data_IF_221290342890
#
_entry.id   IF_221290342890
#
_cell.length_a   1.000
_cell.length_b   1.000
_cell.length_c   1.000
_cell.angle_alpha   90.00
_cell.angle_beta   90.00
_cell.angle_gamma   90.00
#
_symmetry.space_group_name_H-M   'P 1'
#
loop_
_entity.id
_entity.type
_entity.pdbx_description
1 polymer ?
#
# COMPACT_ATOMS: atom_id res chain seq x y z
N UNK A 1 56.03 39.55 -22.45
CA UNK A 1 54.94 38.82 -22.46
C UNK A 1 54.17 38.77 -20.81
N UNK A 2 52.69 39.29 -20.91
CA UNK A 2 52.35 39.63 -19.48
C UNK A 2 51.58 38.13 -18.32
N UNK A 3 52.71 38.09 -17.72
CA UNK A 3 52.04 36.80 -16.99
C UNK A 3 50.67 37.68 -16.44
N UNK A 4 49.73 37.05 -16.37
CA UNK A 4 48.70 37.17 -15.89
C UNK A 4 48.41 36.32 -14.08
N UNK A 5 48.55 37.30 -14.08
CA UNK A 5 48.36 36.94 -12.05
C UNK A 5 46.69 36.67 -12.19
N UNK A 6 46.47 35.19 -11.85
CA UNK A 6 45.64 34.80 -11.33
C UNK A 6 45.08 34.99 -10.15
N UNK A 7 44.42 36.22 -9.59
CA UNK A 7 44.26 36.55 -8.27
C UNK A 7 43.14 35.74 -7.50
N UNK A 8 43.83 34.93 -6.48
CA UNK A 8 42.37 34.60 -5.84
C UNK A 8 41.21 34.92 -5.05
N UNK A 9 40.07 34.67 -5.71
CA UNK A 9 39.05 34.92 -5.48
C UNK A 9 38.40 33.47 -4.62
N UNK A 10 39.23 33.62 -3.00
CA UNK A 10 38.49 32.71 -2.38
C UNK A 10 38.00 33.93 -1.14
N UNK A 11 36.76 34.30 -1.74
CA UNK A 11 36.15 35.45 -0.33
C UNK A 11 35.74 34.65 0.74
N UNK A 12 36.10 34.65 1.55
CA UNK A 12 35.81 34.23 2.94
C UNK A 12 34.48 33.38 2.96
N UNK A 13 34.64 32.19 2.83
CA UNK A 13 33.76 30.77 3.16
C UNK A 13 33.60 30.60 5.13
N UNK A 14 34.33 31.60 5.70
CA UNK A 14 33.97 31.77 7.27
C UNK A 14 32.68 31.62 7.47
N UNK A 15 31.98 30.98 7.86
CA UNK A 15 30.12 31.24 7.74
C UNK A 15 29.08 30.48 6.88
N UNK A 16 29.84 30.26 5.64
CA UNK A 16 28.93 29.80 4.48
C UNK A 16 28.36 28.27 5.25
N UNK A 17 28.84 27.66 5.71
CA UNK A 17 28.77 26.48 6.31
C UNK A 17 27.60 26.44 7.63
N UNK A 18 27.67 27.54 8.18
CA UNK A 18 26.51 27.94 9.30
C UNK A 18 25.12 28.53 8.22
N UNK A 19 25.24 28.93 7.53
CA UNK A 19 24.21 29.37 6.57
C UNK A 19 23.61 28.47 5.84
N UNK A 20 24.29 27.86 4.97
CA UNK A 20 23.74 26.41 4.45
C UNK A 20 23.18 25.46 6.14
N UNK A 21 23.89 25.36 6.50
CA UNK A 21 23.13 24.69 7.66
C UNK A 21 21.35 25.00 8.35
N UNK A 22 21.59 26.01 8.37
CA UNK A 22 20.30 26.88 8.72
C UNK A 22 19.26 26.46 7.46
N UNK A 23 19.80 26.13 6.48
CA UNK A 23 18.79 26.51 5.18
C UNK A 23 18.59 25.07 5.06
N UNK A 24 19.43 24.52 5.66
CA UNK A 24 19.23 22.51 4.91
C UNK A 24 18.32 21.92 6.37
N UNK A 25 18.32 22.34 7.50
CA UNK A 25 18.06 21.75 8.86
C UNK A 25 16.45 21.86 8.70
N UNK A 26 15.45 22.60 8.15
CA UNK A 26 14.05 21.99 7.82
C UNK A 26 14.09 21.62 7.40
N UNK A 27 14.90 21.44 6.02
CA UNK A 27 14.96 20.43 4.86
C UNK A 27 14.82 18.68 5.45
N UNK A 28 15.42 18.22 6.43
CA UNK A 28 16.47 17.41 7.14
C UNK A 28 15.11 16.71 8.55
N UNK A 29 14.86 17.56 9.14
CA UNK A 29 13.50 17.53 9.93
C UNK A 29 12.03 16.87 9.32
N UNK A 30 11.93 17.60 8.57
CA UNK A 30 10.79 17.17 7.29
C UNK A 30 11.05 15.64 6.82
N UNK A 31 12.19 15.49 6.31
CA UNK A 31 12.74 14.16 5.20
C UNK A 31 12.78 13.29 6.46
N UNK A 32 12.91 13.50 7.89
CA UNK A 32 12.67 12.18 9.01
C UNK A 32 11.41 12.64 9.42
N UNK A 33 10.66 13.35 9.32
CA UNK A 33 9.11 13.16 9.77
C UNK A 33 8.45 12.30 8.44
N UNK A 34 8.66 12.87 7.57
CA UNK A 34 8.03 11.86 6.11
C UNK A 34 8.87 10.27 6.61
N UNK A 35 9.87 9.91 6.81
CA UNK A 35 10.67 8.72 7.23
C UNK A 35 9.51 8.20 8.40
N UNK A 36 9.50 8.56 9.38
CA UNK A 36 8.51 8.12 10.46
C UNK A 36 7.37 7.87 10.28
N UNK A 37 6.65 9.21 9.27
CA UNK A 37 5.08 8.06 9.19
C UNK A 37 5.13 7.43 8.65
N UNK A 38 6.06 7.08 7.19
CA UNK A 38 5.92 6.40 6.04
C UNK A 38 6.60 4.76 6.58
N UNK A 39 7.70 4.59 7.74
CA UNK A 39 8.05 3.67 8.44
C UNK A 39 6.85 2.90 9.98
N UNK A 40 5.35 4.02 10.46
CA UNK A 40 5.07 3.52 10.91
C UNK A 40 3.74 3.24 9.78
N UNK A 41 3.39 3.68 8.80
CA UNK A 41 2.39 3.04 7.57
C UNK A 41 2.78 1.49 7.16
N UNK A 42 4.06 1.57 6.91
CA UNK A 42 4.64 -0.33 6.61
C UNK A 42 4.34 -0.93 7.97
N UNK A 43 4.57 -0.73 8.83
CA UNK A 43 4.21 -1.65 9.99
C UNK A 43 2.81 -1.68 10.46
N UNK A 44 2.17 -1.03 10.17
CA UNK A 44 0.56 -1.65 10.20
C UNK A 44 0.10 -2.04 9.41
N UNK A 45 0.47 -2.21 8.03
CA UNK A 45 0.72 -2.95 7.20
C UNK A 45 1.03 -4.06 7.36
N UNK A 46 2.09 -4.54 7.49
CA UNK A 46 2.81 -5.52 7.99
C UNK A 46 1.88 -6.20 9.09
N UNK A 47 1.24 -6.05 10.45
CA UNK A 47 0.22 -6.25 11.16
C UNK A 47 -0.84 -6.33 10.63
N UNK A 48 -1.61 -5.59 9.71
CA UNK A 48 -2.84 -5.72 9.09
C UNK A 48 -3.25 -6.99 8.11
N UNK A 49 -1.88 -7.18 7.65
CA UNK A 49 -1.67 -8.49 6.84
C UNK A 49 -1.75 -9.75 7.55
N UNK A 50 -1.05 -10.14 8.41
CA UNK A 50 -0.90 -11.13 9.77
C UNK A 50 -1.99 -11.36 10.12
N UNK A 51 -2.79 -10.27 10.65
CA UNK A 51 -4.42 -10.09 11.28
C UNK A 51 -4.89 -10.98 10.48
N UNK A 52 -5.15 -10.08 8.44
CA UNK A 52 -6.00 -11.07 7.48
C UNK A 52 -5.79 -12.66 7.73
N UNK A 53 -4.66 -12.46 7.27
CA UNK A 53 -4.04 -13.96 7.20
C UNK A 53 -4.27 -14.92 8.32
N UNK A 54 -4.04 -14.61 9.48
CA UNK A 54 -4.20 -15.50 10.81
C UNK A 54 -6.33 -15.88 10.36
N UNK A 55 -6.64 -14.68 10.58
CA UNK A 55 -8.16 -14.58 10.73
C UNK A 55 -8.94 -15.71 9.22
N UNK A 56 -7.78 -15.10 7.94
CA UNK A 56 -8.60 -16.18 6.80
C UNK A 56 -8.57 -17.60 6.96
N UNK A 57 -7.28 -17.98 7.83
CA UNK A 57 -7.05 -19.49 8.00
C UNK A 57 -8.34 -19.97 9.18
N UNK A 58 -8.89 -19.37 10.46
CA UNK A 58 -9.60 -19.69 11.23
C UNK A 58 -11.14 -19.86 10.71
N UNK A 59 -11.64 -18.94 9.50
CA UNK A 59 -12.34 -18.97 8.71
C UNK A 59 -12.65 -20.77 8.19
N UNK A 60 -11.27 -20.46 7.27
CA UNK A 60 -10.84 -21.58 6.46
C UNK A 60 -10.59 -23.18 7.45
N UNK A 61 -10.49 -23.20 8.41
CA UNK A 61 -10.35 -24.30 9.23
C UNK A 61 -11.50 -24.92 9.52
N UNK A 62 -12.00 -26.15 8.87
CA UNK A 62 -12.91 -27.37 8.83
C UNK A 62 -13.74 -26.91 7.57
N UNK A 63 -13.89 -26.18 6.95
CA UNK A 63 -14.18 -26.19 5.31
C UNK A 63 -13.43 -26.92 4.49
N UNK A 64 -14.48 -27.87 4.52
CA UNK A 64 -14.01 -29.50 3.34
C UNK A 64 -14.32 -28.94 1.85
N UNK A 65 -14.82 -27.77 1.94
CA UNK A 65 -14.79 -27.18 0.22
C UNK A 65 -13.29 -26.83 -0.34
N UNK A 66 -12.35 -26.26 0.30
CA UNK A 66 -11.50 -25.60 0.60
C UNK A 66 -10.37 -26.92 -0.51
N UNK A 67 -10.04 -26.66 -1.67
CA UNK A 67 -8.95 -26.93 -2.13
C UNK A 67 -7.43 -27.52 -1.87
N UNK A 68 -6.90 -28.92 -1.70
CA UNK A 68 -5.41 -28.80 -1.09
C UNK A 68 -4.81 -28.64 -2.43
N UNK A 69 -3.68 -28.84 -2.13
CA UNK A 69 -2.33 -28.76 -3.08
C UNK A 69 -2.50 -30.18 -4.03
N UNK A 70 -3.00 -30.88 -4.16
CA UNK A 70 -2.93 -31.66 -4.49
C UNK A 70 -4.32 -32.04 -5.50
N UNK A 71 -5.46 -31.47 -4.74
CA UNK A 71 -6.70 -31.79 -5.69
C UNK A 71 -6.34 -30.60 -6.36
N UNK A 72 -5.30 -29.02 -6.40
CA UNK A 72 -5.13 -28.44 -7.56
C UNK A 72 -4.31 -29.15 -8.53
N UNK A 73 -3.48 -29.71 -8.33
CA UNK A 73 -2.70 -30.56 -9.30
C UNK A 73 -3.40 -31.56 -10.05
N UNK A 74 -4.24 -32.31 -9.35
CA UNK A 74 -4.99 -32.85 -10.61
C UNK A 74 -6.42 -32.40 -10.97
N UNK A 75 -6.79 -31.30 -10.28
CA UNK A 75 -7.82 -30.38 -11.43
C UNK A 75 -6.79 -29.41 -12.83
N UNK A 76 -6.06 -29.18 -12.63
CA UNK A 76 -5.24 -29.12 -13.75
C UNK A 76 -4.48 -30.10 -14.98
N UNK A 77 -4.33 -31.21 -14.13
CA UNK A 77 -4.54 -31.90 -15.08
C UNK A 77 -5.61 -33.04 -15.63
N UNK A 78 -6.56 -32.67 -14.81
CA UNK A 78 -7.66 -33.19 -16.45
C UNK A 78 -8.61 -31.78 -16.60
N UNK A 79 -8.19 -30.55 -17.27
CA UNK A 79 -8.21 -29.41 -18.06
C UNK A 79 -9.27 -28.63 -17.66
N UNK A 80 -8.96 -28.47 -16.04
CA UNK A 80 -9.77 -27.24 -15.71
C UNK A 80 -8.93 -25.77 -16.04
N UNK A 81 -9.38 -25.04 -16.53
CA UNK A 81 -9.22 -23.45 -17.01
C UNK A 81 -8.63 -22.57 -16.45
N UNK A 82 -9.54 -22.12 -15.17
CA UNK A 82 -9.08 -21.46 -14.07
C UNK A 82 -10.08 -21.49 -12.58
N UNK A 83 -9.47 -21.55 -11.71
CA UNK A 83 -9.78 -21.74 -10.32
C UNK A 83 -9.95 -20.25 -9.69
N UNK A 84 -10.82 -20.05 -9.14
CA UNK A 84 -11.39 -18.72 -8.47
C UNK A 84 -10.76 -18.24 -6.53
N UNK A 85 -10.52 -17.26 -6.70
CA UNK A 85 -9.91 -16.79 -5.26
C UNK A 85 -11.13 -16.78 -4.40
N UNK A 86 -10.35 -17.68 -3.22
CA UNK A 86 -11.05 -17.40 -1.64
C UNK A 86 -10.41 -16.07 -0.74
N UNK A 87 -10.82 -15.03 -0.41
CA UNK A 87 -10.09 -14.07 -0.19
C UNK A 87 -10.66 -13.05 0.58
N UNK A 88 -10.16 -12.46 2.17
CA UNK A 88 -10.84 -11.71 3.15
C UNK A 88 -9.68 -10.56 2.96
N UNK A 89 -11.06 -9.30 2.83
CA UNK A 89 -10.02 -7.51 2.59
C UNK A 89 -10.69 -7.11 3.91
N UNK A 90 -9.98 -6.04 4.22
CA UNK A 90 -10.88 -4.88 5.20
C UNK A 90 -11.37 -3.73 4.08
N UNK A 91 -12.49 -3.75 5.38
CA UNK A 91 -13.65 -2.75 4.49
C UNK A 91 -13.44 -1.27 4.70
N UNK A 92 -13.30 -0.44 4.10
CA UNK A 92 -13.28 0.75 3.73
C UNK A 92 -13.66 1.41 4.86
N UNK A 93 -15.06 1.46 5.11
CA UNK A 93 -16.53 2.03 5.94
C UNK A 93 -17.75 1.02 6.21
N UNK A 94 -18.37 1.37 7.35
CA UNK A 94 -18.99 0.57 7.64
C UNK A 94 -20.78 1.53 7.94
N UNK A 95 -21.53 1.56 7.70
CA UNK A 95 -22.48 2.74 8.17
C UNK A 95 -22.52 3.05 9.25
N UNK A 96 -22.67 4.20 9.50
CA UNK A 96 -22.46 4.36 11.25
C UNK A 96 -20.98 4.40 12.19
N UNK A 97 -20.42 3.67 11.53
CA UNK A 97 -18.75 3.20 12.61
C UNK A 97 -17.84 4.07 12.09
N UNK A 98 -16.56 4.16 12.84
CA UNK A 98 -15.40 4.14 12.86
C UNK A 98 -14.55 3.68 11.05
N UNK A 99 -13.77 4.21 10.56
CA UNK A 99 -13.18 3.43 9.33
C UNK A 99 -12.24 2.38 10.12
N UNK A 100 -12.13 1.14 9.97
CA UNK A 100 -11.10 0.07 10.55
C UNK A 100 -10.02 0.18 9.50
N UNK A 101 -9.25 1.47 8.44
CA UNK A 101 -8.52 1.36 7.73
C UNK A 101 -7.12 2.26 8.83
N UNK A 102 -6.23 2.21 9.11
CA UNK A 102 -5.00 2.79 9.55
C UNK A 102 -4.97 4.11 8.66
N UNK A 103 -4.22 5.24 9.17
CA UNK A 103 -4.99 6.08 8.40
C UNK A 103 -3.41 7.10 9.45
N UNK A 104 -2.64 7.67 8.31
CA UNK A 104 -1.61 8.85 8.74
C UNK A 104 -1.38 9.43 7.81
N UNK A 105 -0.86 10.78 8.63
CA UNK A 105 -1.34 12.02 8.13
C UNK A 105 0.39 12.20 8.05
N UNK A 106 0.75 13.04 6.58
CA UNK A 106 2.00 13.15 6.25
C UNK A 106 1.97 14.53 6.60
N UNK A 107 2.82 15.24 7.28
CA UNK A 107 2.36 16.75 7.54
C UNK A 107 3.49 17.49 6.68
N UNK A 108 3.08 18.19 5.49
CA UNK A 108 3.80 19.02 4.64
C UNK A 108 4.30 20.28 5.23
N UNK A 109 5.38 20.91 5.23
CA UNK A 109 6.44 22.21 5.66
C UNK A 109 5.43 23.28 4.97
N UNK A 110 4.47 23.50 3.67
CA UNK A 110 3.94 24.11 3.25
C UNK A 110 2.69 24.32 3.40
N UNK A 111 2.04 23.14 3.94
CA UNK A 111 0.28 22.50 3.96
C UNK A 111 -0.54 23.60 4.21
N UNK A 112 -1.50 24.20 4.08
CA UNK A 112 -2.48 24.36 5.39
C UNK A 112 -2.87 23.79 5.82
N UNK A 113 -2.66 23.99 7.20
CA UNK A 113 -3.72 22.70 8.16
C UNK A 113 -5.28 22.91 7.61
N UNK A 114 -5.56 21.59 6.75
CA UNK A 114 -6.51 21.91 6.32
C UNK A 114 -7.64 20.90 6.88
N UNK A 115 -8.95 21.25 7.10
CA UNK A 115 -9.83 20.04 7.75
C UNK A 115 -10.12 19.17 7.24
N UNK A 116 -9.13 18.14 6.59
CA UNK A 116 -8.61 17.15 5.80
C UNK A 116 -9.24 15.96 6.84
N UNK A 117 -10.37 15.02 6.47
CA UNK A 117 -10.22 13.52 7.28
C UNK A 117 -9.91 12.91 5.93
N UNK A 118 -9.47 11.55 6.68
CA UNK A 118 -8.84 10.38 5.97
C UNK A 118 -9.66 9.97 5.27
N UNK A 119 -10.99 10.62 5.12
CA UNK A 119 -12.26 9.74 4.59
C UNK A 119 -12.89 10.53 3.60
N UNK A 120 -12.04 12.05 3.23
CA UNK A 120 -12.49 12.55 1.75
C UNK A 120 -11.75 13.32 1.40
N UNK A 121 -11.20 12.97 0.33
CA UNK A 121 -10.13 14.19 -0.37
C UNK A 121 -10.50 15.97 -0.66
N UNK A 122 -9.42 16.15 -0.54
CA UNK A 122 -10.14 17.65 -0.78
C UNK A 122 -10.67 17.88 -2.07
N UNK A 123 -11.71 18.59 -1.87
CA UNK A 123 -12.96 19.22 -3.18
C UNK A 123 -12.31 19.35 -4.16
N UNK A 124 -10.99 20.46 -4.24
CA UNK A 124 -10.40 20.96 -4.97
C UNK A 124 -9.52 20.78 -5.49
N UNK A 125 -8.46 20.09 -4.99
CA UNK A 125 -7.53 19.60 -5.86
C UNK A 125 -6.64 18.10 -5.69
N UNK A 126 -7.66 17.02 -4.97
CA UNK A 126 -8.01 16.42 -5.19
C UNK A 126 -6.02 15.33 -4.58
N UNK A 127 -5.70 15.88 -4.07
CA UNK A 127 -4.13 15.95 -3.47
C UNK A 127 -4.54 15.25 -2.00
N UNK A 128 -4.54 14.06 -1.63
CA UNK A 128 -4.39 13.69 -0.31
C UNK A 128 -3.38 13.97 0.79
N UNK A 129 -2.98 14.21 1.85
CA UNK A 129 -1.96 14.29 2.90
C UNK A 129 -1.64 12.40 3.62
N UNK A 130 -3.11 11.80 3.42
CA UNK A 130 -2.97 10.66 4.22
C UNK A 130 -2.39 9.72 3.70
N UNK A 131 -1.77 8.68 4.57
CA UNK A 131 -1.88 6.84 3.46
C UNK A 131 -2.25 6.43 4.41
N UNK A 132 -3.28 5.88 3.50
CA UNK A 132 -4.43 4.31 4.23
C UNK A 132 -4.29 3.53 3.49
N UNK A 133 -3.91 2.44 4.33
CA UNK A 133 -3.83 0.99 3.75
C UNK A 133 -4.97 0.33 3.75
N UNK A 134 -5.01 -0.30 3.21
CA UNK A 134 -5.72 -1.60 2.70
C UNK A 134 -5.31 -2.82 2.85
N UNK A 135 -5.31 -3.97 3.51
CA UNK A 135 -4.91 -5.04 3.04
C UNK A 135 -5.65 -6.21 2.69
N UNK A 136 -5.71 -7.06 1.80
CA UNK A 136 -6.20 -8.08 1.32
C UNK A 136 -5.74 -9.23 1.47
N UNK A 137 -6.06 -10.78 1.66
CA UNK A 137 -5.40 -12.00 1.66
C UNK A 137 -6.15 -13.31 1.61
N UNK A 138 -6.06 -14.01 0.37
CA UNK A 138 -6.61 -14.58 -0.05
C UNK A 138 -5.71 -15.87 -0.90
N UNK A 139 -6.46 -16.76 -0.87
CA UNK A 139 -5.73 -18.17 -1.55
C UNK A 139 -7.05 -18.55 -3.15
N UNK A 140 -6.17 -18.60 -3.82
CA UNK A 140 -6.70 -19.84 -4.81
C UNK A 140 -7.90 -20.90 -4.44
N UNK A 141 -8.85 -20.54 -4.83
CA UNK A 141 -10.53 -21.37 -4.03
C UNK A 141 -11.06 -22.06 -4.76
N UNK A 142 -12.15 -23.15 -4.49
CA UNK A 142 -12.54 -24.06 -5.17
C UNK A 142 -13.62 -23.64 -6.35
N UNK A 143 -13.69 -22.68 -7.00
CA UNK A 143 -14.34 -21.95 -8.04
C UNK A 143 -13.79 -22.58 -9.72
N UNK A 144 -14.62 -23.16 -9.90
CA UNK A 144 -13.37 -24.03 -11.06
C UNK A 144 -14.46 -23.90 -12.31
N UNK A 145 -13.44 -23.28 -13.40
CA UNK A 145 -14.18 -23.43 -14.71
C UNK A 145 -13.36 -23.99 -16.09
N UNK A 146 -14.17 -24.70 -16.26
CA UNK A 146 -13.63 -25.20 -17.74
C UNK A 146 -13.56 -24.32 -18.77
N UNK A 147 -13.14 -25.22 -19.85
CA UNK A 147 -12.32 -24.09 -20.94
C UNK A 147 -13.66 -23.47 -21.66
N UNK A 148 -15.05 -24.41 -22.13
CA UNK A 148 -16.23 -24.60 -22.91
C UNK A 148 -16.78 -23.45 -21.97
N UNK A 149 -16.88 -23.21 -20.74
CA UNK A 149 -18.01 -21.45 -20.28
C UNK A 149 -17.40 -20.92 -19.47
N UNK A 150 -17.37 -19.63 -20.30
CA UNK A 150 -16.81 -18.24 -19.43
C UNK A 150 -18.09 -18.02 -18.95
N UNK A 151 -18.75 -18.81 -17.64
CA UNK A 151 -19.93 -17.98 -17.28
C UNK A 151 -19.19 -16.68 -16.26
N UNK A 152 -19.28 -15.50 -16.70
CA UNK A 152 -18.95 -14.32 -16.43
C UNK A 152 -19.65 -14.02 -15.24
N UNK A 153 -19.00 -14.79 -13.47
CA UNK A 153 -19.80 -14.43 -12.24
C UNK A 153 -19.30 -13.07 -12.07
N UNK A 154 -20.62 -12.48 -12.37
CA UNK A 154 -20.44 -10.33 -11.73
C UNK A 154 -20.50 -10.85 -10.14
N UNK A 155 -20.08 -10.92 -9.27
CA UNK A 155 -19.86 -10.41 -8.21
C UNK A 155 -19.25 -8.98 -8.09
N UNK A 156 -19.77 -8.16 -7.71
CA UNK A 156 -19.92 -7.02 -7.33
C UNK A 156 -18.21 -6.86 -6.28
N UNK A 157 -17.21 -6.99 -6.39
CA UNK A 157 -16.04 -6.39 -5.57
C UNK A 157 -14.57 -6.86 -5.92
N UNK A 158 -14.53 -8.13 -7.09
CA UNK A 158 -13.33 -8.52 -7.45
C UNK A 158 -13.19 -9.33 -8.64
N UNK A 159 -12.51 -8.60 -9.65
CA UNK A 159 -11.79 -8.83 -10.63
C UNK A 159 -11.10 -10.71 -10.31
N UNK A 160 -11.26 -11.69 -10.66
CA UNK A 160 -10.89 -12.57 -10.93
C UNK A 160 -9.98 -12.47 -11.58
N UNK A 161 -8.61 -12.94 -10.44
CA UNK A 161 -7.02 -12.88 -10.19
C UNK A 161 -6.69 -14.42 -10.44
N UNK A 162 -6.41 -14.29 -12.05
CA UNK A 162 -5.80 -15.54 -12.46
C UNK A 162 -4.70 -16.06 -11.85
N UNK A 163 -5.22 -17.23 -11.12
CA UNK A 163 -4.14 -18.12 -10.28
C UNK A 163 -3.79 -18.67 -10.97
N UNK A 164 -2.89 -18.09 -11.96
CA UNK A 164 -2.14 -19.56 -12.66
C UNK A 164 -1.05 -20.12 -12.15
N UNK A 165 -0.64 -21.35 -12.09
CA UNK A 165 0.50 -21.54 -11.17
C UNK A 165 1.88 -22.01 -12.27
N UNK A 166 3.00 -21.18 -12.35
CA UNK A 166 3.90 -21.11 -13.14
C UNK A 166 4.40 -22.35 -12.52
#
# INVERSE_FOLDING_TARGET
MAARKKQNEFKNEKGQALFELIVFLPLMIFMLTIIYTVGNSINASINQVKATRRYFYYLAKGNSRLPDKLDLSEYFQTGMASVSMSSVAWRESEENKLSYAACYKINTLFGTDSDDDCKKPQIEDQKTQFIRIFTAYGICGEDYMRNDQIAAYERNALQPVNCGVK
#
